data_IF_882966129561
#
_entry.id   IF_882966129561
#
_cell.length_a   1.000
_cell.length_b   1.000
_cell.length_c   1.000
_cell.angle_alpha   90.00
_cell.angle_beta   90.00
_cell.angle_gamma   90.00
#
_symmetry.space_group_name_H-M   'P 1'
#
loop_
_entity.id
_entity.type
_entity.pdbx_description
1 polymer ?
#
# COMPACT_ATOMS: atom_id res chain seq x y z
N UNK A 1 29.53 -20.17 -17.17
CA UNK A 1 29.92 -18.74 -16.97
C UNK A 1 28.36 -18.41 -16.60
N UNK A 2 28.25 -17.70 -15.34
CA UNK A 2 27.26 -17.12 -14.91
C UNK A 2 27.42 -15.65 -14.89
N UNK A 3 27.35 -14.68 -16.31
CA UNK A 3 27.12 -13.39 -16.31
C UNK A 3 26.61 -13.11 -15.97
N UNK A 4 26.99 -11.41 -16.12
CA UNK A 4 26.55 -10.22 -15.32
C UNK A 4 24.85 -10.41 -15.41
N UNK A 5 24.59 -10.66 -16.83
CA UNK A 5 23.30 -11.11 -17.40
C UNK A 5 22.22 -11.40 -16.20
N UNK A 6 23.02 -12.67 -15.81
CA UNK A 6 22.13 -13.92 -15.26
C UNK A 6 22.00 -13.30 -13.97
N UNK A 7 22.71 -12.49 -13.45
CA UNK A 7 22.87 -12.28 -11.97
C UNK A 7 21.59 -10.46 -12.36
N UNK A 8 21.54 -10.03 -12.97
CA UNK A 8 20.56 -8.93 -13.30
C UNK A 8 19.20 -9.39 -13.45
N UNK A 9 19.13 -10.85 -13.81
CA UNK A 9 17.72 -11.38 -14.06
C UNK A 9 17.18 -11.84 -12.59
N UNK A 10 18.13 -12.43 -11.89
CA UNK A 10 17.66 -12.83 -10.55
C UNK A 10 17.00 -12.22 -9.27
N UNK A 11 18.26 -10.53 -9.63
CA UNK A 11 17.80 -9.54 -8.62
C UNK A 11 16.35 -9.03 -9.66
N UNK A 12 15.48 -8.79 -10.49
CA UNK A 12 14.95 -8.30 -11.47
C UNK A 12 13.52 -8.91 -10.93
N UNK A 13 13.94 -10.71 -11.27
CA UNK A 13 12.41 -11.43 -10.63
C UNK A 13 12.96 -11.53 -8.95
N UNK A 14 13.30 -11.70 -8.56
CA UNK A 14 13.37 -11.48 -6.64
C UNK A 14 13.07 -10.21 -6.24
N UNK A 15 13.04 -8.94 -7.26
CA UNK A 15 12.41 -7.53 -6.66
C UNK A 15 10.50 -8.19 -6.62
N UNK A 16 10.51 -8.56 -8.44
CA UNK A 16 9.07 -8.47 -8.76
C UNK A 16 8.09 -9.60 -7.41
N UNK A 17 8.60 -10.45 -7.41
CA UNK A 17 8.33 -11.61 -6.49
C UNK A 17 8.43 -10.55 -4.60
N UNK A 18 9.22 -9.94 -4.17
CA UNK A 18 8.99 -8.94 -3.05
C UNK A 18 7.86 -8.08 -3.82
N UNK A 19 7.74 -7.33 -4.43
CA UNK A 19 6.47 -6.21 -4.39
C UNK A 19 5.23 -6.81 -5.02
N UNK A 20 4.98 -8.20 -5.35
CA UNK A 20 3.77 -8.84 -5.15
C UNK A 20 3.11 -9.24 -4.11
N UNK A 21 4.48 -10.08 -3.13
CA UNK A 21 3.88 -10.53 -2.05
C UNK A 21 3.50 -8.79 -0.86
N UNK A 22 4.39 -8.05 -1.23
CA UNK A 22 4.23 -6.77 -0.64
C UNK A 22 2.50 -6.79 -1.17
N UNK A 23 2.42 -6.31 -1.87
CA UNK A 23 0.98 -5.94 -2.52
C UNK A 23 -0.25 -6.52 -2.13
N UNK A 24 0.03 -7.88 -2.13
CA UNK A 24 -1.19 -9.09 -1.95
C UNK A 24 -1.28 -8.80 0.02
N UNK A 25 -0.47 -8.54 0.54
CA UNK A 25 -0.35 -8.62 1.85
C UNK A 25 -1.38 -7.27 2.67
N UNK A 26 -1.20 -6.24 1.77
CA UNK A 26 -1.61 -4.46 1.93
C UNK A 26 -3.34 -5.18 2.24
N UNK A 27 -3.97 -5.28 3.20
CA UNK A 27 -5.31 -5.29 3.89
C UNK A 27 -6.04 -4.89 2.97
N UNK A 28 -6.85 -5.24 1.91
CA UNK A 28 -7.95 -4.64 1.14
C UNK A 28 -8.73 -3.49 2.38
N UNK A 29 -8.91 -2.05 2.10
CA UNK A 29 -9.62 -1.42 2.77
C UNK A 29 -10.80 -1.69 1.82
N UNK A 30 -11.98 -2.73 3.31
CA UNK A 30 -13.27 -2.79 2.49
C UNK A 30 -13.93 -1.68 1.96
N UNK A 31 -14.65 -1.26 1.57
CA UNK A 31 -15.44 -0.08 0.92
C UNK A 31 -16.52 -0.05 1.49
N UNK A 32 -16.87 0.12 2.86
CA UNK A 32 -17.89 -0.44 3.70
C UNK A 32 -19.22 1.41 3.45
N UNK A 33 -18.71 1.88 2.59
CA UNK A 33 -19.68 3.22 1.99
C UNK A 33 -19.22 4.00 3.79
N UNK A 34 -18.35 4.00 4.45
CA UNK A 34 -17.46 5.19 5.93
C UNK A 34 -16.28 5.38 5.30
N UNK A 35 -16.15 6.55 5.28
CA UNK A 35 -14.47 7.14 5.51
C UNK A 35 -13.34 5.87 6.35
N UNK A 36 -12.28 5.67 5.75
CA UNK A 36 -11.57 5.08 7.02
C UNK A 36 -10.90 5.93 8.04
N UNK A 37 -10.74 7.18 7.76
CA UNK A 37 -10.67 8.08 8.19
C UNK A 37 -11.34 8.53 9.70
N UNK A 38 -12.35 9.72 8.96
CA UNK A 38 -13.27 10.25 9.67
C UNK A 38 -15.10 9.73 10.33
N UNK A 39 -14.58 8.01 10.02
CA UNK A 39 -16.19 7.53 9.76
C UNK A 39 -17.34 7.96 9.32
N UNK A 40 -16.79 9.38 8.29
CA UNK A 40 -18.43 9.76 7.65
C UNK A 40 -18.61 8.87 6.44
N UNK A 41 -20.33 9.22 6.33
CA UNK A 41 -20.65 8.16 5.09
C UNK A 41 -20.61 8.47 3.68
N UNK A 42 -19.76 7.92 2.90
CA UNK A 42 -19.53 7.76 2.01
C UNK A 42 -20.07 7.03 0.80
N UNK A 43 -19.47 7.87 -0.76
CA UNK A 43 -20.41 6.04 -1.99
C UNK A 43 -19.76 5.34 -1.79
N UNK A 44 -20.93 4.49 -1.98
CA UNK A 44 -20.23 2.65 -2.38
C UNK A 44 -18.94 3.17 -3.16
N UNK A 45 -17.63 2.31 -2.58
CA UNK A 45 -16.72 2.21 -3.46
C UNK A 45 -15.59 3.22 -3.80
N UNK A 46 -15.72 4.30 -2.71
CA UNK A 46 -14.71 5.30 -2.15
C UNK A 46 -14.37 4.90 -0.95
N UNK A 47 -13.04 5.12 -0.25
CA UNK A 47 -12.62 4.72 0.50
C UNK A 47 -12.24 5.94 1.87
N UNK A 48 -12.31 7.21 1.43
CA UNK A 48 -11.97 8.11 1.82
C UNK A 48 -13.19 9.52 1.49
N UNK A 49 -13.55 10.38 2.42
CA UNK A 49 -14.71 11.27 1.85
C UNK A 49 -14.29 12.43 1.15
N UNK A 50 -12.78 12.73 1.24
CA UNK A 50 -11.87 13.94 0.64
C UNK A 50 -10.46 13.41 0.44
N UNK A 51 -9.93 14.26 -0.22
CA UNK A 51 -8.43 14.35 -0.53
C UNK A 51 -7.70 14.60 0.99
N UNK A 52 -8.31 15.52 2.00
CA UNK A 52 -7.61 15.54 2.98
C UNK A 52 -7.84 14.33 3.77
N UNK A 53 -8.63 13.47 4.40
CA UNK A 53 -8.81 12.97 4.63
C UNK A 53 -7.92 11.40 4.23
N UNK A 54 -7.48 11.36 3.14
CA UNK A 54 -7.05 10.75 2.45
C UNK A 54 -5.78 10.92 2.86
N UNK A 55 -4.91 12.13 2.50
CA UNK A 55 -3.80 12.59 3.34
C UNK A 55 -3.24 12.30 4.54
N UNK A 56 -4.43 12.84 5.66
CA UNK A 56 -4.09 12.55 6.99
C UNK A 56 -3.90 11.01 7.12
N UNK A 57 -4.49 10.52 6.56
CA UNK A 57 -4.10 8.71 6.79
C UNK A 57 -3.14 7.82 6.12
N UNK A 58 -2.86 8.94 4.87
CA UNK A 58 -1.50 8.62 4.49
C UNK A 58 0.19 9.29 5.49
N UNK A 59 -0.06 10.40 5.97
CA UNK A 59 1.06 10.79 6.78
C UNK A 59 0.88 10.12 8.23
N UNK A 60 -0.22 9.32 8.98
CA UNK A 60 -0.32 8.66 9.83
C UNK A 60 0.41 7.43 9.87
N UNK A 61 -0.14 7.05 8.43
CA UNK A 61 0.33 5.13 8.11
C UNK A 61 1.96 5.87 8.27
N UNK A 62 2.70 6.94 6.96
CA UNK A 62 3.96 7.12 7.12
C UNK A 62 4.62 7.20 8.52
N UNK A 63 3.71 8.09 9.27
CA UNK A 63 4.55 8.19 10.76
C UNK A 63 4.77 6.88 11.48
N UNK A 64 3.50 6.22 11.24
CA UNK A 64 3.56 5.03 11.78
C UNK A 64 4.67 3.99 11.42
N UNK A 65 4.66 4.16 9.96
CA UNK A 65 6.38 2.67 10.21
C UNK A 65 7.20 3.82 9.93
N UNK A 66 7.48 5.23 9.93
CA UNK A 66 9.06 5.58 10.51
C UNK A 66 8.72 5.20 11.76
N UNK A 67 7.99 5.50 12.89
CA UNK A 67 8.25 4.99 14.36
C UNK A 67 8.23 3.44 14.92
N UNK A 68 8.23 2.75 13.57
CA UNK A 68 9.00 1.19 13.99
C UNK A 68 8.01 0.34 14.53
N UNK A 69 6.89 0.09 14.45
CA UNK A 69 6.09 -1.47 14.89
C UNK A 69 5.68 -1.92 13.76
#
# INVERSE_FOLDING_TARGET
MRDVADRAEWRIAKDIEVAMAHARRIPQLEADGRCHYCDEHIAHGLLFCNTDCRDDYQEEQAALRRAGR
#
